data_IF_520470570636
#
_entry.id   IF_520470570636
#
_cell.length_a   1.000
_cell.length_b   1.000
_cell.length_c   1.000
_cell.angle_alpha   90.00
_cell.angle_beta   90.00
_cell.angle_gamma   90.00
#
_symmetry.space_group_name_H-M   'P 1'
#
loop_
_entity.id
_entity.type
_entity.pdbx_description
1 polymer ?
#
# COMPACT_ATOMS: atom_id res chain seq x y z
N UNK A 1 11.73 20.20 -21.85
CA UNK A 1 10.77 19.31 -21.35
C UNK A 1 9.49 19.12 -20.49
N UNK A 2 8.37 18.87 -21.03
CA UNK A 2 6.64 19.00 -20.80
C UNK A 2 6.31 17.82 -20.65
N UNK A 3 6.95 16.35 -20.49
CA UNK A 3 6.47 15.21 -20.65
C UNK A 3 6.20 15.12 -19.03
N UNK A 4 7.37 15.61 -18.25
CA UNK A 4 7.13 15.04 -16.85
C UNK A 4 6.03 15.82 -15.73
N UNK A 5 5.65 16.85 -16.16
CA UNK A 5 4.96 17.55 -15.53
C UNK A 5 3.31 17.03 -15.71
N UNK A 6 2.74 16.83 -17.15
CA UNK A 6 1.65 15.89 -17.04
C UNK A 6 1.34 14.78 -16.63
N UNK A 7 2.24 14.05 -16.16
CA UNK A 7 1.88 12.73 -15.56
C UNK A 7 1.57 13.12 -14.04
N UNK A 8 2.24 13.97 -13.36
CA UNK A 8 2.31 14.32 -12.02
C UNK A 8 1.11 15.22 -11.73
N UNK A 9 0.23 15.78 -12.24
CA UNK A 9 -0.96 16.85 -12.52
C UNK A 9 -2.02 15.87 -12.38
N UNK A 10 -2.22 14.67 -13.03
CA UNK A 10 -3.24 13.56 -13.21
C UNK A 10 -3.01 12.65 -11.98
N UNK A 11 -1.84 12.36 -11.43
CA UNK A 11 -1.91 11.20 -10.32
C UNK A 11 -2.48 12.28 -9.02
N UNK A 12 -2.46 13.66 -8.76
CA UNK A 12 -2.70 14.14 -7.88
C UNK A 12 -4.52 14.57 -7.89
N UNK A 13 -5.21 14.19 -8.59
CA UNK A 13 -6.92 14.85 -8.36
C UNK A 13 -7.45 13.87 -7.92
N UNK A 14 -6.93 12.76 -7.57
CA UNK A 14 -7.46 11.22 -7.34
C UNK A 14 -6.42 10.38 -6.33
N UNK A 15 -6.69 10.53 -5.34
CA UNK A 15 -5.02 9.62 -4.40
C UNK A 15 -5.94 8.59 -4.78
N UNK A 16 -5.69 7.03 -5.07
CA UNK A 16 -6.05 5.84 -5.22
C UNK A 16 -5.25 4.76 -4.58
N UNK A 17 -5.46 3.99 -3.49
CA UNK A 17 -4.00 2.69 -2.98
C UNK A 17 -4.50 1.32 -3.45
N UNK A 18 -4.03 0.36 -4.09
CA UNK A 18 -4.42 -0.72 -4.12
C UNK A 18 -4.07 -1.33 -2.30
N UNK A 19 -4.55 -2.42 -1.65
CA UNK A 19 -4.39 -2.99 -0.65
C UNK A 19 -4.55 -4.22 -0.55
N UNK A 20 -4.05 -5.51 0.12
CA UNK A 20 -4.66 -6.98 -0.79
C UNK A 20 -3.91 -7.59 0.56
N UNK A 21 -4.53 -8.50 1.14
CA UNK A 21 -4.29 -9.17 2.23
C UNK A 21 -4.89 -10.24 1.82
N UNK A 22 -3.53 -12.09 1.69
CA UNK A 22 -4.14 -13.35 1.92
C UNK A 22 -4.00 -13.82 2.66
N UNK A 23 -4.82 -14.79 3.12
CA UNK A 23 -4.86 -15.37 4.28
C UNK A 23 -5.26 -17.22 3.89
N UNK A 24 -4.01 -18.25 4.22
CA UNK A 24 -4.32 -19.42 4.07
C UNK A 24 -4.33 -20.13 5.42
N UNK A 25 -5.38 -21.15 5.46
CA UNK A 25 -5.54 -21.61 7.13
C UNK A 25 -5.70 -23.27 6.73
N UNK A 26 -4.32 -23.94 6.60
CA UNK A 26 -4.69 -25.67 6.65
C UNK A 26 -4.66 -25.75 7.48
N UNK A 27 -5.22 -25.62 9.00
CA UNK A 27 -5.41 -26.21 9.73
C UNK A 27 -5.96 -25.09 10.75
N UNK A 28 -7.54 -25.56 11.59
CA UNK A 28 -7.51 -25.03 12.30
C UNK A 28 -6.87 -23.73 13.13
N UNK A 29 -5.71 -24.23 13.81
CA UNK A 29 -5.13 -23.28 14.44
C UNK A 29 -3.64 -22.56 13.42
N UNK A 30 -3.66 -22.71 12.66
CA UNK A 30 -2.14 -22.75 11.97
C UNK A 30 -3.15 -21.44 10.50
N UNK A 31 -2.35 -19.86 10.98
CA UNK A 31 -2.58 -19.00 9.50
C UNK A 31 -1.47 -18.63 8.81
N UNK A 32 -1.44 -18.55 7.84
CA UNK A 32 -0.27 -18.01 7.16
C UNK A 32 -0.89 -16.68 6.32
N UNK A 33 0.17 -15.73 6.49
CA UNK A 33 -0.35 -14.29 5.74
C UNK A 33 0.77 -13.68 4.94
N UNK A 34 -0.35 -12.91 4.18
CA UNK A 34 0.59 -12.34 3.54
C UNK A 34 -0.46 -10.69 3.09
N UNK A 35 0.19 -9.93 3.64
CA UNK A 35 -0.03 -8.28 3.52
C UNK A 35 0.61 -7.22 2.49
N UNK A 36 -0.17 -6.88 1.45
CA UNK A 36 0.18 -5.67 0.58
C UNK A 36 -0.42 -4.31 0.96
N UNK A 37 0.56 -3.05 0.53
CA UNK A 37 0.46 -1.85 1.57
C UNK A 37 1.00 -1.23 -0.27
N UNK A 38 0.08 -0.01 -0.60
CA UNK A 38 0.38 0.62 -1.91
C UNK A 38 0.64 0.04 -3.01
N UNK A 39 0.02 -1.30 -3.21
CA UNK A 39 0.55 -2.17 -4.47
C UNK A 39 0.36 -1.25 -6.24
N UNK A 40 -0.15 -0.14 -5.60
CA UNK A 40 -0.33 0.86 -6.84
C UNK A 40 1.03 1.86 -6.91
N UNK A 41 1.84 1.60 -5.77
CA UNK A 41 2.86 2.54 -5.65
C UNK A 41 3.11 3.69 -6.11
N UNK A 42 1.81 4.44 -5.50
CA UNK A 42 1.02 5.76 -5.13
C UNK A 42 2.05 6.47 -4.96
N UNK A 43 2.48 7.99 -5.01
CA UNK A 43 3.43 9.00 -4.34
C UNK A 43 2.32 9.80 -3.97
N UNK A 44 1.45 9.81 -3.12
CA UNK A 44 0.36 10.58 -2.15
C UNK A 44 1.07 11.32 -1.27
N UNK A 45 0.98 12.86 -1.10
CA UNK A 45 0.83 13.58 -0.25
C UNK A 45 -0.16 13.47 0.91
N UNK A 46 -0.14 12.80 2.12
CA UNK A 46 -1.16 12.91 2.41
C UNK A 46 -1.97 14.14 2.98
N UNK A 47 -2.96 14.75 2.42
CA UNK A 47 -3.53 16.10 2.74
C UNK A 47 -3.89 16.70 4.34
N UNK A 48 -3.86 17.12 4.85
CA UNK A 48 -3.33 17.31 6.55
C UNK A 48 -2.33 17.36 7.36
N UNK A 49 -1.22 16.49 6.31
CA UNK A 49 0.49 17.06 6.85
C UNK A 49 0.92 18.28 6.32
N UNK A 50 1.32 19.15 7.83
CA UNK A 50 1.92 20.31 7.79
C UNK A 50 3.32 20.16 6.79
N UNK A 51 3.63 18.84 6.43
CA UNK A 51 5.08 18.61 5.36
C UNK A 51 4.82 17.55 4.24
N UNK A 52 5.09 17.43 3.63
CA UNK A 52 5.02 16.12 2.77
C UNK A 52 5.30 15.33 3.20
N UNK A 53 5.01 14.76 3.87
CA UNK A 53 5.12 13.28 4.32
C UNK A 53 5.06 12.51 3.20
N UNK A 54 6.31 12.23 2.52
CA UNK A 54 5.93 11.04 1.50
C UNK A 54 5.74 9.67 2.28
N UNK A 55 4.01 9.56 1.50
CA UNK A 55 3.74 7.80 2.11
C UNK A 55 4.56 6.98 1.81
N UNK A 56 4.78 6.03 2.64
CA UNK A 56 5.84 4.91 2.05
C UNK A 56 5.04 4.42 0.66
N UNK A 57 6.04 4.11 0.24
CA UNK A 57 6.06 2.77 -1.74
C UNK A 57 4.98 1.37 -1.25
N UNK A 58 5.29 1.61 -1.72
CA UNK A 58 5.12 -0.50 -1.80
C UNK A 58 6.01 -1.13 -1.38
N UNK A 59 4.50 -1.86 0.17
CA UNK A 59 5.05 -2.23 1.17
C UNK A 59 4.39 -3.79 1.44
N UNK A 60 5.33 -4.82 1.61
CA UNK A 60 4.53 -6.24 1.63
C UNK A 60 5.09 -6.18 3.25
N UNK A 61 4.35 -7.36 4.21
CA UNK A 61 4.76 -7.82 5.11
C UNK A 61 4.00 -8.86 5.29
N UNK A 62 4.88 -10.40 5.69
CA UNK A 62 3.69 -11.59 5.90
C UNK A 62 4.72 -12.35 7.01
N UNK A 63 3.66 -13.84 7.40
CA UNK A 63 4.10 -14.14 8.52
C UNK A 63 2.96 -15.54 9.11
N UNK A 64 3.35 -16.06 9.89
CA UNK A 64 2.45 -17.03 10.78
C UNK A 64 2.15 -16.71 11.74
N UNK A 65 0.57 -17.51 12.01
CA UNK A 65 0.14 -16.99 13.45
C UNK A 65 0.04 -18.57 13.82
N UNK A 66 0.22 -18.76 15.05
CA UNK A 66 -0.90 -19.85 15.67
C UNK A 66 -1.55 -19.78 17.27
N UNK A 67 -2.51 -20.14 16.74
CA UNK A 67 -3.97 -19.89 17.54
C UNK A 67 -3.82 -21.72 18.91
N UNK A 68 -3.44 -20.66 19.83
CA UNK A 68 -3.46 -22.34 21.50
C UNK A 68 -5.06 -22.12 21.93
#
# INVERSE_FOLDING_TARGET
GVSDAAGLDSELDYPWEMNGNIVYNPIENLDFFITGRNLTNEKNALQGFISPNAQEGARGYGGVRYRF
#
